data_IF_951274509243
#
_entry.id   IF_951274509243
#
_cell.length_a   1.000
_cell.length_b   1.000
_cell.length_c   1.000
_cell.angle_alpha   90.00
_cell.angle_beta   90.00
_cell.angle_gamma   90.00
#
_symmetry.space_group_name_H-M   'P 1'
#
loop_
_entity.id
_entity.type
_entity.pdbx_description
1 polymer ?
#
# COMPACT_ATOMS: atom_id res chain seq x y z
N UNK A 1 -1.21 41.12 76.28
CA UNK A 1 -1.32 41.83 75.37
C UNK A 1 -3.00 42.01 75.20
N UNK A 2 -4.05 42.89 75.11
CA UNK A 2 -4.79 43.59 74.88
C UNK A 2 -5.16 45.08 73.95
N UNK A 3 -5.93 44.79 73.02
CA UNK A 3 -6.13 45.92 73.01
C UNK A 3 -4.94 46.96 71.56
N UNK A 4 -4.92 46.50 70.54
CA UNK A 4 -3.37 47.33 70.08
C UNK A 4 -4.49 46.92 68.11
N UNK A 5 -5.74 46.33 68.44
CA UNK A 5 -6.50 46.20 67.28
C UNK A 5 -6.21 44.92 66.45
N UNK A 6 -5.43 44.19 66.52
CA UNK A 6 -3.84 43.26 65.55
C UNK A 6 -5.02 42.28 65.56
N UNK A 7 -5.75 41.90 66.23
CA UNK A 7 -6.61 40.30 66.68
C UNK A 7 -6.80 39.72 64.45
N UNK A 8 -6.85 40.30 64.08
CA UNK A 8 -7.82 40.20 62.86
C UNK A 8 -6.48 40.15 61.31
N UNK A 9 -5.40 41.43 61.92
CA UNK A 9 -4.14 41.01 60.98
C UNK A 9 -3.52 39.75 61.56
N UNK A 10 -3.36 39.09 62.81
CA UNK A 10 -2.47 38.33 63.14
C UNK A 10 -2.93 36.95 62.16
N UNK A 11 -4.50 37.01 62.63
CA UNK A 11 -5.67 36.06 62.27
C UNK A 11 -5.19 35.36 60.47
N UNK A 12 -5.15 36.68 59.99
CA UNK A 12 -4.70 36.66 58.32
C UNK A 12 -3.41 36.55 57.70
N UNK A 13 -2.54 36.83 58.75
CA UNK A 13 -0.99 36.60 58.72
C UNK A 13 -0.57 34.91 58.72
N UNK A 14 -1.30 34.20 59.98
CA UNK A 14 -1.27 32.97 60.47
C UNK A 14 -2.19 31.74 59.11
N UNK A 15 -3.16 32.71 58.00
CA UNK A 15 -3.55 31.70 56.89
C UNK A 15 -2.86 32.62 55.63
N UNK A 16 -2.01 33.07 55.38
CA UNK A 16 -1.15 33.75 54.47
C UNK A 16 -0.56 32.53 54.04
N UNK A 17 -0.54 32.63 52.83
CA UNK A 17 0.66 31.29 51.69
C UNK A 17 2.20 31.73 52.31
N UNK A 18 3.04 30.64 52.55
CA UNK A 18 4.34 30.80 52.77
C UNK A 18 4.74 31.59 51.50
N UNK A 19 6.06 32.46 51.59
CA UNK A 19 7.19 32.74 50.76
C UNK A 19 8.23 31.72 50.52
N UNK A 20 8.37 30.80 50.63
CA UNK A 20 9.10 29.45 51.04
C UNK A 20 9.33 28.44 50.78
N UNK A 21 7.79 28.07 50.18
CA UNK A 21 7.44 26.78 49.75
C UNK A 21 6.23 26.27 51.03
N UNK A 22 5.79 25.57 50.71
CA UNK A 22 4.33 24.73 51.76
C UNK A 22 3.18 24.41 50.70
N UNK A 23 2.24 23.90 51.35
CA UNK A 23 1.29 23.28 50.89
C UNK A 23 0.33 24.04 50.95
N UNK A 24 -0.51 24.09 49.67
CA UNK A 24 -1.72 25.06 49.41
C UNK A 24 -3.22 23.87 49.42
N UNK A 25 -3.92 24.03 50.67
CA UNK A 25 -5.16 23.34 50.26
C UNK A 25 -6.18 24.01 49.40
N UNK A 26 -7.07 23.79 48.78
CA UNK A 26 -8.32 24.45 48.37
C UNK A 26 -7.94 24.82 46.61
N UNK A 27 -9.11 25.84 46.09
CA UNK A 27 -8.50 25.79 44.84
C UNK A 27 -7.80 26.78 44.37
N UNK A 28 -6.69 26.72 43.25
CA UNK A 28 -6.44 28.09 43.29
C UNK A 28 -6.39 28.45 41.98
N UNK A 29 -6.85 30.05 41.79
CA UNK A 29 -7.02 30.73 40.55
C UNK A 29 -5.95 31.31 40.28
N UNK A 30 -5.21 31.55 39.12
CA UNK A 30 -4.31 32.76 38.83
C UNK A 30 -4.77 33.38 37.65
N UNK A 31 -5.17 34.66 38.03
CA UNK A 31 -5.74 35.98 37.66
C UNK A 31 -4.19 36.57 36.76
N UNK A 32 -4.15 36.45 35.68
CA UNK A 32 -2.43 37.74 35.36
C UNK A 32 -2.73 38.12 33.66
N UNK A 33 -2.35 39.06 33.96
CA UNK A 33 -2.50 39.57 32.07
C UNK A 33 -1.32 38.98 31.41
N UNK A 34 -0.05 38.51 31.31
CA UNK A 34 0.82 37.41 31.00
C UNK A 34 1.46 36.60 31.36
N UNK A 35 1.55 35.14 31.46
CA UNK A 35 2.37 34.49 32.04
C UNK A 35 2.39 33.77 33.61
N UNK A 36 1.05 33.38 33.58
CA UNK A 36 0.43 33.18 34.74
C UNK A 36 1.37 31.79 35.67
N UNK A 37 2.13 31.21 35.47
CA UNK A 37 2.55 30.28 35.94
C UNK A 37 3.83 30.50 35.38
N UNK A 38 5.54 30.30 35.82
CA UNK A 38 6.56 30.18 35.65
C UNK A 38 6.97 29.37 36.54
N UNK A 39 7.47 28.31 36.21
CA UNK A 39 8.79 27.37 36.90
C UNK A 39 10.04 27.81 36.80
N UNK A 40 10.93 27.94 37.57
CA UNK A 40 12.06 28.05 37.53
C UNK A 40 13.05 27.27 38.31
N UNK A 41 13.94 26.58 37.32
CA UNK A 41 15.19 25.70 37.78
C UNK A 41 15.98 26.34 39.11
N UNK A 42 16.71 25.81 39.80
CA UNK A 42 17.97 26.47 40.66
C UNK A 42 19.13 26.50 39.51
N UNK A 43 19.43 25.64 38.51
CA UNK A 43 20.48 25.53 37.38
C UNK A 43 19.88 25.46 36.53
N UNK A 44 20.99 25.71 35.03
CA UNK A 44 20.93 25.36 34.19
C UNK A 44 20.75 23.72 33.93
N UNK A 45 19.83 22.92 33.36
CA UNK A 45 19.68 21.68 33.58
C UNK A 45 19.30 20.85 33.97
N UNK A 46 19.08 21.26 35.24
CA UNK A 46 18.35 20.94 36.31
C UNK A 46 16.81 20.51 35.80
N UNK A 47 16.61 19.40 36.56
CA UNK A 47 14.81 19.13 36.47
C UNK A 47 13.93 20.15 36.60
N UNK A 48 12.71 20.08 35.81
CA UNK A 48 12.11 21.23 36.02
C UNK A 48 10.58 20.25 35.83
N UNK A 49 9.26 20.10 36.43
CA UNK A 49 8.05 19.18 35.91
C UNK A 49 7.14 20.04 36.90
N UNK A 50 5.83 19.63 36.42
CA UNK A 50 4.90 19.82 37.62
C UNK A 50 4.65 18.12 37.55
N UNK A 51 4.36 17.97 39.08
CA UNK A 51 4.07 16.94 39.65
C UNK A 51 2.65 16.26 39.96
N UNK A 52 1.86 15.17 39.69
CA UNK A 52 0.59 14.71 40.11
C UNK A 52 0.88 13.48 40.84
N UNK A 53 0.31 13.46 42.46
CA UNK A 53 1.18 12.83 42.98
C UNK A 53 -0.16 12.70 43.92
N UNK A 54 -0.05 11.37 45.15
CA UNK A 54 -0.98 10.79 45.88
C UNK A 54 -0.13 9.96 47.26
N UNK A 55 -0.30 11.22 48.18
CA UNK A 55 0.71 10.77 49.23
C UNK A 55 1.53 11.40 49.25
N UNK A 56 2.73 10.59 49.54
CA UNK A 56 4.43 11.16 49.31
C UNK A 56 4.91 10.12 47.93
N UNK A 57 3.75 10.02 47.24
CA UNK A 57 3.85 9.42 45.75
C UNK A 57 4.05 10.15 44.45
N UNK A 58 4.39 10.09 43.94
CA UNK A 58 3.92 10.41 42.49
C UNK A 58 3.60 9.18 41.20
N UNK A 59 2.24 9.44 40.84
CA UNK A 59 1.44 9.19 39.98
C UNK A 59 1.78 9.55 38.47
N UNK A 60 1.87 10.48 38.05
CA UNK A 60 2.23 11.31 36.98
C UNK A 60 2.91 12.61 37.12
N UNK A 61 3.95 13.09 35.74
CA UNK A 61 4.38 14.55 35.74
C UNK A 61 4.58 14.90 34.31
N UNK A 62 4.40 16.37 34.33
CA UNK A 62 4.62 16.99 32.72
C UNK A 62 6.56 18.51 33.11
N UNK A 63 7.18 17.27 31.85
CA UNK A 63 7.85 18.70 31.93
C UNK A 63 9.69 17.64 31.85
N UNK A 64 10.62 18.09 32.38
CA UNK A 64 11.64 17.55 32.11
C UNK A 64 12.02 17.24 33.27
N UNK A 65 11.82 15.42 33.23
CA UNK A 65 11.74 14.72 34.43
C UNK A 65 13.13 13.95 35.10
N UNK A 66 14.62 14.77 34.72
CA UNK A 66 15.33 14.81 34.94
C UNK A 66 16.66 15.33 34.92
N UNK A 67 17.68 15.35 35.66
CA UNK A 67 19.05 16.90 35.33
C UNK A 67 19.43 16.15 34.05
N UNK A 68 19.99 17.20 33.48
CA UNK A 68 20.72 17.41 31.89
C UNK A 68 19.20 15.86 30.85
N UNK A 69 18.46 16.34 30.78
CA UNK A 69 17.59 15.79 29.99
C UNK A 69 17.18 16.74 28.95
N UNK A 70 17.37 16.04 27.60
CA UNK A 70 16.84 17.52 26.80
C UNK A 70 14.94 17.04 26.17
N UNK A 71 14.66 15.62 26.54
CA UNK A 71 13.27 15.49 26.21
C UNK A 71 12.27 15.73 27.40
N UNK A 72 11.23 16.41 27.25
CA UNK A 72 9.95 17.09 27.28
C UNK A 72 9.10 16.13 27.68
N UNK A 73 8.41 15.58 28.30
CA UNK A 73 7.55 14.75 28.84
C UNK A 73 6.45 14.61 29.44
N UNK A 74 5.41 14.34 29.34
CA UNK A 74 4.47 13.68 29.62
C UNK A 74 4.71 12.28 30.01
N UNK A 75 4.89 11.91 31.50
CA UNK A 75 4.35 10.54 31.88
C UNK A 75 3.53 10.09 32.51
N UNK A 76 3.04 9.07 32.72
CA UNK A 76 2.28 8.24 33.60
C UNK A 76 2.99 7.28 34.19
N UNK A 77 3.47 7.21 35.85
CA UNK A 77 4.23 6.29 36.70
C UNK A 77 3.49 5.25 36.52
N UNK A 78 2.08 5.31 36.96
CA UNK A 78 1.16 4.20 36.78
C UNK A 78 0.96 2.89 36.15
N UNK A 79 1.73 3.38 34.75
CA UNK A 79 1.25 2.49 33.39
C UNK A 79 2.73 2.77 33.01
N UNK A 80 3.72 3.58 33.36
CA UNK A 80 4.94 3.56 32.40
C UNK A 80 5.16 4.65 31.15
N UNK A 81 3.61 5.13 30.87
CA UNK A 81 4.00 5.04 29.61
C UNK A 81 4.16 7.06 29.25
N UNK A 82 4.72 7.39 28.03
CA UNK A 82 5.52 8.37 27.83
C UNK A 82 4.79 8.96 26.59
N UNK A 83 4.41 10.21 26.61
CA UNK A 83 4.49 10.98 25.29
C UNK A 83 5.56 12.04 25.72
N UNK A 84 7.12 11.99 24.51
CA UNK A 84 8.19 12.62 24.93
C UNK A 84 8.27 14.00 23.42
N UNK A 85 9.15 14.39 23.83
CA UNK A 85 9.53 15.40 22.64
C UNK A 85 10.84 15.95 22.98
N UNK A 86 11.37 15.19 21.70
CA UNK A 86 13.41 15.73 21.92
C UNK A 86 13.57 16.04 20.32
N UNK A 87 14.41 15.68 19.58
CA UNK A 87 14.31 15.49 18.22
C UNK A 87 13.65 15.28 17.36
N UNK A 88 12.38 14.35 17.59
CA UNK A 88 11.62 13.72 17.00
C UNK A 88 10.33 13.52 18.28
N UNK A 89 8.84 13.27 17.76
CA UNK A 89 7.92 13.18 19.07
C UNK A 89 8.14 11.46 18.98
N UNK A 90 8.00 10.71 20.35
CA UNK A 90 7.80 9.26 20.56
C UNK A 90 6.98 9.11 21.42
N UNK A 91 6.18 8.30 21.20
CA UNK A 91 5.48 7.29 22.55
C UNK A 91 5.99 6.19 22.45
N UNK A 92 6.09 5.61 24.28
CA UNK A 92 6.99 4.90 25.15
C UNK A 92 8.06 4.95 24.30
N UNK A 93 9.14 5.70 24.14
CA UNK A 93 10.32 6.09 23.34
C UNK A 93 10.33 5.54 22.38
N UNK A 94 9.27 4.96 21.19
CA UNK A 94 8.94 4.68 20.04
C UNK A 94 8.50 5.67 18.59
N UNK A 95 9.10 6.26 17.76
CA UNK A 95 9.29 7.88 17.26
C UNK A 95 7.78 7.27 16.38
N UNK A 96 7.31 8.51 16.95
CA UNK A 96 5.89 9.67 15.65
C UNK A 96 6.15 9.35 14.70
N UNK A 97 5.21 9.17 14.15
CA UNK A 97 5.02 9.06 12.26
C UNK A 97 5.92 10.64 11.78
N UNK A 98 6.88 10.73 10.73
CA UNK A 98 7.42 11.56 10.21
C UNK A 98 6.93 11.30 8.46
N UNK A 99 7.45 12.68 7.80
CA UNK A 99 7.27 12.94 6.84
C UNK A 99 8.10 11.66 5.69
N UNK A 100 9.05 11.15 6.25
CA UNK A 100 9.75 10.00 5.29
C UNK A 100 9.20 8.73 5.57
N UNK A 101 8.25 8.52 6.70
CA UNK A 101 7.42 7.21 7.15
C UNK A 101 6.20 7.13 6.18
N UNK A 102 5.58 8.55 5.34
CA UNK A 102 4.77 8.84 4.49
C UNK A 102 4.91 9.13 3.09
N UNK A 103 5.79 9.45 2.61
CA UNK A 103 5.96 10.06 1.19
C UNK A 103 6.73 8.62 0.62
N UNK A 104 5.57 7.86 0.11
CA UNK A 104 6.24 6.77 -0.91
C UNK A 104 6.35 7.40 -2.29
N UNK A 105 7.12 6.92 -2.61
CA UNK A 105 7.39 7.23 -4.05
C UNK A 105 6.70 5.84 -5.05
N UNK A 106 5.91 5.22 -4.08
CA UNK A 106 5.03 3.79 -4.13
C UNK A 106 4.09 3.17 -3.16
N UNK A 107 3.79 3.80 -1.79
CA UNK A 107 3.71 3.14 -0.97
C UNK A 107 5.66 2.68 -0.10
N UNK A 108 5.67 2.87 0.70
CA UNK A 108 5.17 1.89 2.39
C UNK A 108 5.25 2.93 3.34
N UNK A 109 4.44 2.71 4.30
CA UNK A 109 4.79 2.77 5.69
C UNK A 109 4.73 1.24 6.33
N UNK A 110 4.73 1.06 7.63
CA UNK A 110 4.86 -0.07 8.40
C UNK A 110 3.58 0.34 8.97
N UNK A 111 2.85 1.07 9.51
CA UNK A 111 1.50 1.53 9.40
C UNK A 111 0.47 1.22 8.25
N UNK A 112 -0.80 1.17 8.30
CA UNK A 112 -1.67 0.79 6.85
C UNK A 112 -1.55 1.31 5.59
N UNK A 113 -0.02 1.35 4.68
CA UNK A 113 0.25 2.02 3.63
C UNK A 113 1.14 0.63 2.75
N UNK A 114 1.23 0.95 1.83
CA UNK A 114 1.66 -0.41 0.79
C UNK A 114 2.64 -0.55 -0.30
N UNK A 115 4.03 -0.63 0.36
CA UNK A 115 5.22 -0.45 -0.55
C UNK A 115 5.08 -0.38 -1.73
N UNK A 116 6.15 0.29 -2.89
CA UNK A 116 6.70 0.56 -3.66
C UNK A 116 7.06 -1.15 -4.46
N UNK A 117 7.47 -1.60 -3.74
CA UNK A 117 8.23 -2.95 -3.83
C UNK A 117 7.17 -4.30 -3.65
N UNK A 118 6.28 -4.05 -2.96
CA UNK A 118 4.76 -4.57 -2.71
C UNK A 118 4.09 -4.49 -3.94
N UNK A 119 3.68 -2.87 -4.44
CA UNK A 119 2.86 -2.59 -5.39
C UNK A 119 3.62 -3.00 -6.80
N UNK A 120 4.84 -2.91 -6.90
CA UNK A 120 5.63 -3.16 -8.34
C UNK A 120 5.58 -4.90 -7.80
N UNK A 121 5.53 -5.53 -7.09
CA UNK A 121 5.84 -6.90 -7.21
C UNK A 121 4.14 -7.71 -7.30
N UNK A 122 3.12 -6.84 -6.73
CA UNK A 122 1.51 -7.32 -7.18
C UNK A 122 2.03 -7.40 -8.82
N UNK A 123 1.84 -5.99 -9.44
CA UNK A 123 1.89 -5.93 -10.96
C UNK A 123 2.66 -7.11 -11.39
N UNK A 124 3.81 -7.29 -11.15
CA UNK A 124 5.04 -8.13 -11.56
C UNK A 124 4.13 -9.72 -11.94
N UNK A 125 3.60 -9.95 -10.59
CA UNK A 125 2.95 -11.31 -10.58
C UNK A 125 1.59 -11.29 -11.28
N UNK A 126 0.96 -10.23 -11.78
CA UNK A 126 0.21 -10.07 -12.58
C UNK A 126 0.52 -9.61 -14.08
N UNK A 127 1.50 -9.31 -14.46
CA UNK A 127 2.37 -9.40 -15.66
C UNK A 127 2.19 -10.63 -16.86
N UNK A 128 1.57 -12.14 -15.99
CA UNK A 128 0.82 -12.51 -16.59
C UNK A 128 -0.02 -13.03 -17.45
N UNK A 129 -0.95 -11.39 -16.99
CA UNK A 129 -2.09 -11.46 -17.69
C UNK A 129 -2.04 -10.40 -19.32
N UNK A 130 -0.70 -10.62 -19.74
CA UNK A 130 -0.06 -10.10 -20.61
C UNK A 130 0.09 -8.33 -20.60
N UNK A 131 0.46 -7.74 -19.20
CA UNK A 131 0.70 -6.19 -19.40
C UNK A 131 2.38 -6.08 -19.27
N UNK A 132 2.31 -5.20 -20.31
CA UNK A 132 3.53 -4.36 -21.29
C UNK A 132 4.16 -5.44 -22.42
N UNK A 133 3.10 -6.90 -22.44
CA UNK A 133 3.35 -7.69 -24.21
C UNK A 133 3.20 -6.53 -25.09
N UNK A 134 3.12 -7.37 -26.33
CA UNK A 134 3.41 -6.31 -27.77
C UNK A 134 2.39 -7.61 -28.80
N UNK A 135 1.80 -7.03 -29.73
CA UNK A 135 1.20 -7.88 -30.66
C UNK A 135 2.59 -8.23 -32.08
N UNK A 136 2.60 -9.43 -31.96
CA UNK A 136 3.97 -9.39 -33.42
C UNK A 136 2.61 -10.23 -34.17
N UNK A 137 2.91 -9.84 -35.62
CA UNK A 137 2.93 -11.02 -36.78
C UNK A 137 3.54 -12.10 -36.90
N UNK A 138 3.36 -13.20 -36.60
CA UNK A 138 4.36 -14.28 -36.74
C UNK A 138 3.47 -15.60 -37.54
N UNK A 139 2.84 -15.08 -38.82
CA UNK A 139 2.54 -15.49 -40.01
C UNK A 139 3.46 -16.48 -40.70
N UNK A 140 4.39 -15.68 -41.03
CA UNK A 140 5.16 -16.41 -41.96
C UNK A 140 6.39 -17.37 -41.11
N UNK A 141 5.97 -17.57 -39.61
CA UNK A 141 7.01 -18.23 -39.12
C UNK A 141 6.04 -19.36 -38.08
N UNK A 142 4.30 -19.60 -38.12
CA UNK A 142 4.08 -20.53 -37.57
C UNK A 142 3.25 -21.43 -38.89
N UNK A 143 2.67 -22.59 -38.48
CA UNK A 143 2.03 -23.03 -39.80
C UNK A 143 1.11 -23.83 -39.00
N UNK A 144 -0.33 -24.66 -39.18
CA UNK A 144 -1.14 -25.61 -39.07
C UNK A 144 -0.22 -26.88 -38.72
N UNK A 145 -0.81 -27.55 -37.88
CA UNK A 145 -0.10 -29.01 -37.42
C UNK A 145 1.64 -29.17 -36.79
N UNK A 146 1.92 -27.85 -36.76
CA UNK A 146 3.37 -27.84 -36.14
C UNK A 146 3.29 -27.09 -34.59
N UNK A 147 3.61 -28.31 -33.94
CA UNK A 147 3.88 -27.93 -32.19
C UNK A 147 5.00 -26.61 -32.50
N UNK A 148 4.39 -26.11 -31.43
CA UNK A 148 5.19 -24.41 -30.82
C UNK A 148 5.63 -24.93 -29.20
N UNK A 149 6.35 -24.42 -28.57
CA UNK A 149 6.60 -23.66 -27.71
C UNK A 149 6.26 -22.81 -26.86
N UNK A 150 5.78 -21.92 -25.61
CA UNK A 150 5.97 -20.81 -24.72
C UNK A 150 7.13 -21.05 -24.23
N UNK A 151 8.72 -20.71 -25.09
CA UNK A 151 9.64 -20.84 -24.08
C UNK A 151 9.70 -19.17 -23.14
N UNK A 152 8.93 -18.09 -23.02
CA UNK A 152 8.94 -17.18 -22.09
C UNK A 152 8.59 -17.68 -20.77
N UNK A 153 9.10 -16.64 -19.85
CA UNK A 153 8.28 -16.88 -18.46
C UNK A 153 6.90 -15.94 -18.44
N UNK A 154 6.08 -15.78 -19.49
CA UNK A 154 4.60 -15.41 -19.34
C UNK A 154 4.26 -15.97 -20.75
N UNK A 155 2.53 -16.05 -20.13
CA UNK A 155 1.20 -16.30 -20.86
C UNK A 155 1.44 -15.47 -22.39
N UNK A 156 1.43 -16.45 -23.64
CA UNK A 156 1.34 -15.45 -24.74
C UNK A 156 -0.44 -15.79 -25.17
N UNK A 157 -1.08 -14.37 -25.51
CA UNK A 157 -2.29 -14.95 -26.20
C UNK A 157 -2.10 -14.90 -27.63
N UNK A 158 -2.46 -16.03 -28.18
CA UNK A 158 -2.80 -16.39 -29.71
C UNK A 158 -3.94 -15.80 -30.06
N UNK A 159 -3.61 -15.43 -31.41
CA UNK A 159 -5.16 -14.93 -32.73
C UNK A 159 -4.54 -15.21 -33.80
N UNK A 160 -6.00 -16.19 -34.17
CA UNK A 160 -5.40 -17.35 -35.44
C UNK A 160 -6.53 -17.00 -36.41
N UNK A 161 -6.41 -16.58 -37.60
CA UNK A 161 -7.77 -16.69 -38.29
C UNK A 161 -7.59 -17.06 -39.83
N UNK A 162 -8.34 -17.90 -40.20
CA UNK A 162 -8.42 -18.36 -42.22
C UNK A 162 -9.52 -17.77 -42.75
N UNK A 163 -9.26 -16.98 -43.42
CA UNK A 163 -10.30 -15.74 -44.03
C UNK A 163 -9.83 -16.52 -45.56
N UNK A 164 -11.15 -16.99 -46.58
CA UNK A 164 -11.08 -16.98 -47.83
C UNK A 164 -12.23 -16.61 -48.43
N UNK A 165 -12.63 -15.93 -49.66
CA UNK A 165 -13.27 -15.54 -50.45
C UNK A 165 -13.49 -16.84 -51.38
N UNK A 166 -15.38 -16.85 -51.35
CA UNK A 166 -15.24 -18.52 -52.21
C UNK A 166 -16.92 -18.20 -52.71
N UNK A 167 -16.91 -19.01 -53.80
CA UNK A 167 -18.15 -19.44 -54.70
C UNK A 167 -19.22 -20.41 -54.82
N UNK A 168 -18.21 -21.48 -53.41
CA UNK A 168 -19.03 -22.54 -53.46
C UNK A 168 -18.69 -23.03 -51.92
N UNK A 169 -19.14 -24.55 -51.90
CA UNK A 169 -18.98 -24.94 -50.42
C UNK A 169 -18.03 -25.02 -50.04
N UNK A 170 -17.55 -24.44 -49.36
CA UNK A 170 -16.98 -24.37 -47.99
C UNK A 170 -16.40 -24.88 -46.68
N UNK A 171 -15.78 -25.66 -45.92
CA UNK A 171 -15.67 -26.00 -44.79
C UNK A 171 -14.20 -25.34 -44.21
N UNK A 172 -14.21 -25.09 -42.94
CA UNK A 172 -13.19 -25.00 -41.81
C UNK A 172 -13.36 -25.24 -40.78
N UNK A 173 -12.36 -25.68 -39.98
CA UNK A 173 -12.92 -26.29 -38.75
C UNK A 173 -11.18 -26.01 -38.38
N UNK A 174 -10.91 -24.98 -37.43
CA UNK A 174 -9.52 -24.48 -36.15
C UNK A 174 -9.87 -25.79 -34.89
N UNK A 175 -8.74 -26.14 -34.49
CA UNK A 175 -8.58 -26.37 -33.11
C UNK A 175 -7.43 -26.22 -32.37
N UNK A 176 -7.07 -25.51 -30.98
CA UNK A 176 -6.09 -25.07 -30.51
C UNK A 176 -5.90 -26.02 -29.63
N UNK A 177 -4.92 -26.96 -29.92
CA UNK A 177 -4.01 -27.81 -28.79
C UNK A 177 -3.52 -27.11 -27.94
N UNK A 178 -3.20 -27.81 -26.73
CA UNK A 178 -2.22 -27.03 -25.68
C UNK A 178 -2.07 -28.58 -24.68
N UNK A 179 -0.83 -28.64 -24.71
CA UNK A 179 -0.35 -30.10 -24.17
C UNK A 179 -0.56 -31.03 -24.27
N UNK A 180 -1.08 -31.49 -25.61
CA UNK A 180 -1.49 -32.76 -25.71
C UNK A 180 -3.37 -32.75 -25.96
N UNK A 181 -3.92 -31.46 -25.18
CA UNK A 181 -5.68 -31.25 -25.20
C UNK A 181 -6.19 -30.60 -26.15
N UNK A 182 -6.93 -30.22 -26.47
CA UNK A 182 -8.00 -29.33 -27.42
C UNK A 182 -8.54 -28.64 -26.25
N UNK A 183 -7.93 -27.32 -26.36
CA UNK A 183 -8.83 -26.44 -25.66
C UNK A 183 -10.03 -25.65 -26.33
N UNK A 184 -10.03 -25.23 -27.61
CA UNK A 184 -10.59 -23.95 -27.87
C UNK A 184 -10.76 -24.60 -29.43
N UNK A 185 -11.86 -24.69 -29.86
CA UNK A 185 -12.68 -25.40 -31.26
C UNK A 185 -13.41 -24.10 -31.81
N UNK A 186 -13.06 -23.96 -33.16
CA UNK A 186 -14.06 -23.08 -34.05
C UNK A 186 -14.29 -23.26 -35.15
N UNK A 187 -15.45 -23.30 -36.28
CA UNK A 187 -15.48 -23.67 -37.60
C UNK A 187 -16.49 -22.63 -38.65
N UNK A 188 -16.34 -22.68 -39.23
CA UNK A 188 -17.72 -22.14 -40.14
C UNK A 188 -17.91 -23.52 -41.58
N UNK A 189 -18.80 -23.65 -41.93
CA UNK A 189 -19.62 -24.12 -43.38
C UNK A 189 -20.46 -23.56 -44.01
N UNK A 190 -20.48 -23.06 -44.67
CA UNK A 190 -21.37 -22.62 -45.90
C UNK A 190 -21.39 -23.22 -47.06
N UNK A 191 -22.98 -23.38 -47.16
CA UNK A 191 -23.14 -23.80 -48.81
C UNK A 191 -23.76 -22.90 -49.57
N UNK A 192 -22.82 -22.48 -50.47
CA UNK A 192 -23.26 -21.66 -51.10
C UNK A 192 -23.87 -21.65 -52.42
N UNK A 193 -25.56 -21.19 -52.52
CA UNK A 193 -26.07 -20.97 -53.55
C UNK A 193 -25.49 -19.76 -54.43
N UNK A 194 -24.87 -19.22 -55.53
CA UNK A 194 -24.58 -18.61 -56.23
C UNK A 194 -24.15 -16.69 -55.40
N UNK A 195 -23.15 -16.82 -55.18
CA UNK A 195 -22.61 -15.65 -54.57
C UNK A 195 -21.26 -15.82 -54.18
N UNK A 196 -20.70 -14.68 -54.09
CA UNK A 196 -19.39 -14.59 -53.39
C UNK A 196 -19.62 -14.38 -51.82
N UNK A 197 -18.80 -14.73 -50.96
CA UNK A 197 -19.20 -14.72 -49.87
C UNK A 197 -17.78 -14.91 -49.17
N UNK A 198 -17.42 -14.27 -48.42
CA UNK A 198 -16.63 -13.74 -47.05
C UNK A 198 -16.61 -14.92 -45.87
N UNK A 199 -15.66 -16.14 -45.85
CA UNK A 199 -16.04 -16.95 -44.94
C UNK A 199 -14.32 -16.99 -43.84
N UNK A 200 -14.67 -17.05 -42.81
CA UNK A 200 -14.10 -17.15 -41.36
C UNK A 200 -14.13 -17.96 -40.72
N UNK A 201 -13.07 -18.71 -39.94
CA UNK A 201 -12.50 -19.80 -38.93
C UNK A 201 -11.81 -18.55 -37.98
N UNK A 202 -11.92 -18.68 -36.79
CA UNK A 202 -10.51 -18.02 -35.99
C UNK A 202 -10.68 -18.79 -34.92
N UNK A 203 -9.45 -19.21 -34.40
CA UNK A 203 -9.34 -19.65 -32.63
C UNK A 203 -8.30 -18.55 -32.17
N UNK A 204 -8.85 -18.59 -30.65
CA UNK A 204 -7.70 -17.80 -29.43
C UNK A 204 -7.65 -18.32 -28.00
N UNK A 205 -6.78 -17.98 -28.12
CA UNK A 205 -6.26 -18.70 -26.29
C UNK A 205 -5.04 -18.15 -26.09
N UNK A 206 -5.28 -18.21 -24.36
CA UNK A 206 -4.07 -18.46 -23.47
C UNK A 206 -3.10 -19.73 -23.54
N UNK A 207 -1.93 -19.18 -24.04
CA UNK A 207 -0.69 -20.27 -23.96
C UNK A 207 0.30 -20.48 -22.49
N UNK A 208 0.08 -21.37 -21.65
CA UNK A 208 0.76 -21.12 -20.35
C UNK A 208 2.48 -21.08 -20.60
N UNK A 209 3.20 -20.32 -19.44
CA UNK A 209 4.37 -20.42 -19.49
C UNK A 209 5.00 -21.91 -20.32
N UNK A 210 5.58 -22.32 -20.98
CA UNK A 210 6.65 -23.52 -21.12
C UNK A 210 5.91 -24.51 -21.51
N UNK A 211 4.28 -24.29 -21.71
CA UNK A 211 3.27 -25.03 -22.14
C UNK A 211 3.39 -25.20 -24.40
N UNK A 212 3.48 -26.55 -24.55
CA UNK A 212 3.69 -26.92 -26.01
C UNK A 212 1.75 -26.47 -26.46
N UNK A 213 2.24 -25.82 -27.40
CA UNK A 213 0.72 -25.49 -28.41
C UNK A 213 0.69 -25.44 -29.95
N UNK A 214 -0.11 -26.18 -30.44
CA UNK A 214 -0.18 -26.59 -31.79
C UNK A 214 -2.00 -25.89 -32.48
N UNK A 215 -2.12 -25.57 -33.82
CA UNK A 215 -3.30 -25.16 -34.10
C UNK A 215 -3.32 -26.61 -35.37
N UNK A 216 -4.35 -27.22 -34.76
CA UNK A 216 -4.89 -28.36 -36.01
C UNK A 216 -6.10 -27.39 -36.81
N UNK A 217 -5.81 -27.46 -38.28
CA UNK A 217 -7.00 -26.63 -39.52
C UNK A 217 -7.29 -27.68 -40.48
N UNK A 218 -8.53 -28.42 -40.35
CA UNK A 218 -9.05 -28.95 -41.97
C UNK A 218 -9.61 -28.15 -42.50
N UNK A 219 -9.64 -28.49 -43.67
CA UNK A 219 -10.81 -27.92 -44.93
C UNK A 219 -10.64 -28.05 -46.27
N UNK A 220 -11.69 -27.74 -46.93
CA UNK A 220 -11.71 -28.89 -48.50
C UNK A 220 -11.19 -27.61 -49.34
N UNK A 221 -10.44 -26.79 -48.88
CA UNK A 221 -9.74 -26.23 -50.09
C UNK A 221 -8.29 -26.12 -49.41
N UNK A 222 -7.51 -25.21 -50.58
CA UNK A 222 -5.82 -25.21 -50.21
C UNK A 222 -5.46 -24.02 -49.86
N UNK A 223 -4.80 -24.45 -48.19
CA UNK A 223 -4.25 -23.67 -47.30
C UNK A 223 -3.01 -22.81 -48.07
N UNK A 224 -3.55 -21.38 -48.60
CA UNK A 224 -2.50 -20.58 -48.89
C UNK A 224 -2.21 -19.71 -48.14
N UNK A 225 -0.74 -19.00 -47.62
CA UNK A 225 -0.02 -18.52 -46.78
C UNK A 225 -0.63 -16.90 -46.62
N UNK A 226 -1.18 -16.08 -47.76
CA UNK A 226 -2.17 -15.25 -47.58
C UNK A 226 -3.88 -15.30 -47.29
N UNK A 227 -4.41 -16.83 -46.69
CA UNK A 227 -5.63 -16.75 -46.24
C UNK A 227 -5.54 -16.82 -44.57
N UNK A 228 -4.12 -17.42 -44.15
CA UNK A 228 -4.01 -17.56 -42.82
C UNK A 228 -3.48 -16.21 -42.09
N UNK A 229 -3.82 -15.70 -41.11
CA UNK A 229 -2.84 -14.66 -40.46
C UNK A 229 -3.10 -15.45 -39.05
N UNK A 230 -1.92 -15.17 -38.43
CA UNK A 230 -1.36 -15.51 -36.99
C UNK A 230 -0.54 -14.88 -36.29
N UNK A 231 -1.83 -14.16 -34.97
CA UNK A 231 -1.03 -12.97 -34.22
C UNK A 231 -0.33 -13.53 -33.01
N UNK A 232 0.61 -13.23 -32.26
CA UNK A 232 1.20 -13.67 -30.96
C UNK A 232 1.10 -12.04 -29.73
N UNK A 233 0.55 -12.18 -28.91
CA UNK A 233 0.52 -11.14 -27.74
C UNK A 233 1.26 -11.49 -27.10
N UNK A 234 2.90 -11.00 -26.82
CA UNK A 234 4.03 -11.93 -26.22
C UNK A 234 4.63 -10.85 -25.48
#
# INVERSE_FOLDING_TARGET
>A
MKNLGLAETVKRAENAYPKTGGTITGRVDINSRYGALRLNAPERNSDIFVEFGSGDSRDAFLGFGSRDTKTFTIHNDKTSAKLQINEYAAFNDNKLLDVSDIVSHTGSSTKTVMSQKSTTAAINRNASLGINQQWQDVTGNRKPYVAYKNNTDRPIYISVTYQELVIRDWYALMALNINGQDIAYSGTSISAHEGVIESRAFVTGIIPPGASYSMSMYTNHDVNDGNLRWYELS
#
